data_IF_881557385812
#
_entry.id   IF_881557385812
#
_cell.length_a   1.000
_cell.length_b   1.000
_cell.length_c   1.000
_cell.angle_alpha   90.00
_cell.angle_beta   90.00
_cell.angle_gamma   90.00
#
_symmetry.space_group_name_H-M   'P 1'
#
loop_
_entity.id
_entity.type
_entity.pdbx_description
1 polymer ?
#
# COMPACT_ATOMS: atom_id res chain seq x y z
N UNK A 1 -1.55 6.47 -14.15
CA UNK A 1 -2.55 5.39 -15.07
C UNK A 1 -2.78 4.08 -13.48
N UNK A 2 -3.83 4.09 -13.08
CA UNK A 2 -3.78 3.34 -11.63
C UNK A 2 -4.86 2.26 -11.68
N UNK A 3 -5.03 1.87 -12.94
CA UNK A 3 -6.17 1.09 -13.47
C UNK A 3 -5.70 -0.49 -13.07
N UNK A 4 -4.68 -0.31 -13.92
CA UNK A 4 -3.73 -1.98 -14.03
C UNK A 4 -3.11 -2.41 -12.58
N UNK A 5 -3.68 -0.97 -11.57
CA UNK A 5 -3.29 -1.93 -9.98
C UNK A 5 -4.34 -3.00 -9.69
N UNK A 6 -5.79 -2.54 -9.75
CA UNK A 6 -6.68 -3.00 -9.37
C UNK A 6 -6.82 -4.56 -10.52
N UNK A 7 -6.61 -4.44 -11.24
CA UNK A 7 -6.70 -5.74 -12.35
C UNK A 7 -5.38 -6.83 -11.91
N UNK A 8 -4.60 -6.26 -11.00
CA UNK A 8 -3.41 -6.75 -11.20
C UNK A 8 -3.92 -7.57 -9.60
N UNK A 9 -4.68 -6.80 -8.75
CA UNK A 9 -5.17 -7.37 -7.36
C UNK A 9 -5.87 -8.47 -7.86
N UNK A 10 -6.91 -8.07 -8.80
CA UNK A 10 -8.22 -9.05 -9.04
C UNK A 10 -7.90 -10.66 -9.69
N UNK A 11 -6.86 -10.49 -10.28
CA UNK A 11 -5.95 -11.48 -10.84
C UNK A 11 -4.56 -12.53 -10.36
N UNK A 12 -4.62 -11.66 -8.51
CA UNK A 12 -4.30 -12.29 -7.85
C UNK A 12 -2.10 -12.23 -8.04
N UNK A 13 -1.68 -11.45 -9.28
CA UNK A 13 -0.67 -10.74 -9.62
C UNK A 13 0.22 -9.84 -8.94
N UNK A 14 0.10 -9.90 -6.97
CA UNK A 14 0.79 -9.29 -6.08
C UNK A 14 1.63 -9.78 -5.30
N UNK A 15 2.44 -9.22 -4.58
CA UNK A 15 3.12 -10.06 -3.76
C UNK A 15 3.18 -9.29 -2.43
N UNK A 16 2.63 -9.51 -1.49
CA UNK A 16 3.05 -9.28 0.41
C UNK A 16 4.09 -10.23 0.79
N UNK A 17 5.26 -8.49 0.88
CA UNK A 17 6.02 -9.15 1.49
C UNK A 17 6.36 -9.10 2.95
N UNK A 18 7.29 -9.80 3.50
CA UNK A 18 7.32 -9.94 4.90
C UNK A 18 7.28 -9.06 6.04
N UNK A 19 8.07 -7.94 5.50
CA UNK A 19 7.87 -7.17 6.98
C UNK A 19 6.11 -6.43 6.62
N UNK A 20 5.39 -6.39 5.03
CA UNK A 20 4.17 -5.73 4.99
C UNK A 20 3.06 -7.24 5.97
N UNK A 21 3.39 -8.18 6.06
CA UNK A 21 2.43 -8.85 6.47
C UNK A 21 2.89 -8.94 7.96
N UNK A 22 3.94 -8.50 8.52
CA UNK A 22 4.17 -8.43 9.99
C UNK A 22 3.10 -7.82 10.75
N UNK A 23 3.40 -5.81 9.65
CA UNK A 23 2.81 -4.95 10.32
C UNK A 23 1.38 -4.85 10.15
N UNK A 24 0.84 -5.72 9.08
CA UNK A 24 -0.85 -6.07 8.93
C UNK A 24 -1.14 -6.49 10.45
N UNK A 25 -0.69 -7.96 10.70
CA UNK A 25 -0.36 -8.62 11.49
C UNK A 25 -0.93 -7.65 13.25
N UNK A 26 0.44 -7.06 13.33
CA UNK A 26 0.50 -6.19 14.90
C UNK A 26 -1.00 -5.76 14.57
N UNK A 27 -1.73 -5.06 13.30
CA UNK A 27 -2.64 -4.12 13.17
C UNK A 27 -3.92 -4.97 13.70
N UNK A 28 -3.72 -6.39 13.82
CA UNK A 28 -5.25 -6.98 13.11
C UNK A 28 -5.89 -6.76 11.55
N UNK A 29 -5.29 -6.69 10.64
CA UNK A 29 -5.32 -6.01 9.61
C UNK A 29 -5.24 -7.80 8.70
N UNK A 30 -6.53 -8.35 7.85
CA UNK A 30 -6.40 -9.26 7.16
C UNK A 30 -5.99 -8.34 5.89
N UNK A 31 -5.71 -9.65 4.96
CA UNK A 31 -5.40 -9.22 3.24
C UNK A 31 -6.89 -8.99 2.71
N UNK A 32 -7.64 -9.66 3.23
CA UNK A 32 -8.95 -9.43 2.72
C UNK A 32 -9.46 -7.65 3.17
N UNK A 33 -9.16 -7.38 4.12
CA UNK A 33 -9.15 -5.83 4.59
C UNK A 33 -8.64 -5.13 3.32
N UNK A 34 -7.16 -5.17 3.15
CA UNK A 34 -6.14 -4.16 1.87
C UNK A 34 -6.86 -4.36 0.45
N UNK A 35 -7.01 -5.57 0.50
CA UNK A 35 -7.47 -6.06 -1.13
C UNK A 35 -9.38 -5.01 -1.30
N UNK A 36 -9.84 -5.08 0.00
CA UNK A 36 -11.06 -4.27 -0.34
C UNK A 36 -10.82 -2.64 -0.39
N UNK A 37 -9.85 -2.08 0.56
CA UNK A 37 -9.43 -1.24 0.56
C UNK A 37 -8.58 -0.20 -0.70
N UNK A 38 -8.12 -1.38 -1.48
CA UNK A 38 -7.40 -0.99 -2.61
C UNK A 38 -8.43 -1.02 -3.65
N UNK A 39 -9.79 -2.06 -3.77
CA UNK A 39 -10.49 -2.06 -5.11
C UNK A 39 -11.55 -1.02 -4.72
N UNK A 40 -12.45 -0.58 -3.60
CA UNK A 40 -13.16 0.21 -3.34
C UNK A 40 -12.82 2.08 -2.84
N UNK A 41 -11.75 1.73 -2.62
CA UNK A 41 -10.92 3.37 -2.32
C UNK A 41 -10.03 3.59 -3.68
N UNK A 42 -9.85 5.49 -3.20
CA UNK A 42 -9.04 6.33 -3.72
C UNK A 42 -7.40 5.98 -3.93
N UNK A 43 -6.94 5.25 -5.19
CA UNK A 43 -5.38 5.16 -5.16
C UNK A 43 -4.85 5.82 -5.64
N UNK A 44 -3.82 6.77 -4.55
CA UNK A 44 -3.15 8.33 -5.02
C UNK A 44 -2.05 7.97 -5.34
N UNK A 45 -1.70 9.13 -6.71
CA UNK A 45 -0.28 8.84 -6.63
C UNK A 45 0.09 9.74 -6.72
N UNK A 46 0.38 11.11 -6.10
CA UNK A 46 0.68 12.25 -5.47
C UNK A 46 0.32 12.48 -3.87
N UNK A 47 1.28 12.24 -3.14
CA UNK A 47 1.14 13.31 -1.84
C UNK A 47 0.77 14.46 -1.96
N UNK A 48 -0.42 15.57 -1.59
CA UNK A 48 -0.23 16.80 -1.54
C UNK A 48 0.38 17.71 -0.57
N UNK A 49 1.40 16.73 0.00
CA UNK A 49 1.83 17.18 1.51
C UNK A 49 2.98 16.60 1.76
N UNK A 50 4.15 15.80 0.87
CA UNK A 50 5.31 15.48 0.88
C UNK A 50 5.79 16.73 1.51
N UNK A 51 5.75 17.40 2.80
CA UNK A 51 7.14 17.08 3.98
C UNK A 51 8.36 16.21 3.93
N UNK A 52 9.00 16.25 3.23
CA UNK A 52 10.06 15.21 3.76
C UNK A 52 10.36 15.55 5.19
N UNK A 53 10.22 14.76 5.78
CA UNK A 53 10.71 15.00 7.11
C UNK A 53 12.16 14.63 6.80
N UNK A 54 13.11 15.47 8.09
CA UNK A 54 14.58 15.85 7.17
C UNK A 54 14.91 14.64 6.90
N UNK A 55 15.80 14.77 5.74
CA UNK A 55 17.00 14.38 5.61
C UNK A 55 18.23 13.99 6.80
N UNK A 56 18.06 13.06 7.47
CA UNK A 56 18.60 12.90 8.36
C UNK A 56 20.07 11.99 8.25
N UNK A 57 20.33 11.87 7.07
CA UNK A 57 21.36 10.95 6.91
C UNK A 57 21.93 11.23 5.50
N UNK A 58 22.58 12.74 5.96
CA UNK A 58 23.33 13.41 5.85
C UNK A 58 24.40 13.65 6.98
N UNK A 59 25.18 12.71 7.17
CA UNK A 59 26.08 12.69 8.27
C UNK A 59 26.86 11.43 7.78
#
# INVERSE_FOLDING_TARGET
MLEPIRQKLLNGEYIITRHAQRRCDTRNISTEEIKQVILSGEIIENYPRNKTYPSILTN
#
